data_IF_477170716996
#
_entry.id   IF_477170716996
#
_cell.length_a   1.000
_cell.length_b   1.000
_cell.length_c   1.000
_cell.angle_alpha   90.00
_cell.angle_beta   90.00
_cell.angle_gamma   90.00
#
_symmetry.space_group_name_H-M   'P 1'
#
loop_
_entity.id
_entity.type
_entity.pdbx_description
1 polymer ?
#
# COMPACT_ATOMS: atom_id res chain seq x y z
N UNK A 1 13.32 4.93 19.96
CA UNK A 1 14.16 6.12 20.15
C UNK A 1 13.53 6.78 18.79
N UNK A 2 13.76 8.44 19.08
CA UNK A 2 13.10 9.20 17.62
C UNK A 2 14.34 9.82 17.65
N UNK A 3 14.97 9.74 16.51
CA UNK A 3 16.45 10.57 15.32
C UNK A 3 15.88 11.54 14.31
N UNK A 4 15.94 12.89 14.61
CA UNK A 4 15.42 13.96 13.79
C UNK A 4 16.73 13.62 12.39
N UNK A 5 15.90 13.60 11.51
CA UNK A 5 16.86 13.54 10.08
C UNK A 5 16.42 14.68 9.26
N UNK A 6 17.70 15.51 8.64
CA UNK A 6 17.68 16.12 7.79
C UNK A 6 17.51 15.82 6.51
N UNK A 7 16.73 16.02 5.59
CA UNK A 7 16.90 15.70 4.11
C UNK A 7 16.90 16.56 3.37
N UNK A 8 17.86 16.63 1.87
CA UNK A 8 17.71 17.81 0.63
C UNK A 8 16.55 17.61 0.07
N UNK A 9 15.95 18.59 -0.22
CA UNK A 9 14.37 19.05 -0.83
C UNK A 9 13.81 17.95 -1.68
N UNK A 10 15.35 17.81 -2.65
CA UNK A 10 15.08 16.29 -3.93
C UNK A 10 14.33 15.06 -2.78
N UNK A 11 15.51 14.99 -2.20
CA UNK A 11 14.95 13.75 -1.43
C UNK A 11 14.04 13.63 -0.65
N UNK A 12 13.42 14.59 0.14
CA UNK A 12 11.95 14.83 0.72
C UNK A 12 11.07 14.40 -0.19
N UNK A 13 10.95 15.39 -1.52
CA UNK A 13 10.05 15.39 -2.76
C UNK A 13 10.07 13.66 -3.04
N UNK A 14 11.25 12.99 -3.54
CA UNK A 14 11.07 11.40 -3.75
C UNK A 14 10.44 10.42 -2.73
N UNK A 15 10.86 11.16 -1.12
CA UNK A 15 10.32 10.37 0.02
C UNK A 15 8.39 10.24 -0.31
N UNK A 16 8.08 11.57 0.04
CA UNK A 16 6.83 11.82 -0.18
C UNK A 16 5.88 11.07 -1.16
N UNK A 17 6.57 11.22 -2.47
CA UNK A 17 6.39 10.26 -3.99
C UNK A 17 6.08 8.83 -3.98
N UNK A 18 6.96 8.16 -3.24
CA UNK A 18 7.35 6.87 -2.60
C UNK A 18 6.42 6.40 -2.33
N UNK A 19 6.33 7.42 -0.31
CA UNK A 19 5.45 7.32 0.31
C UNK A 19 3.16 7.12 -0.13
N UNK A 20 3.17 7.74 -1.03
CA UNK A 20 2.00 8.05 -1.93
C UNK A 20 1.74 6.53 -2.99
N UNK A 21 3.07 6.27 -3.06
CA UNK A 21 2.77 5.31 -4.28
C UNK A 21 2.40 3.77 -3.66
N UNK A 22 3.27 3.88 -2.45
CA UNK A 22 3.33 2.48 -1.77
C UNK A 22 2.07 2.33 -0.64
N UNK A 23 1.70 3.06 -0.29
CA UNK A 23 0.48 3.53 0.49
C UNK A 23 1.29 3.27 2.10
N UNK A 24 2.86 3.57 2.01
CA UNK A 24 3.52 3.68 3.62
C UNK A 24 3.38 4.63 4.35
N UNK A 25 3.79 4.81 5.29
CA UNK A 25 4.18 6.22 5.77
C UNK A 25 5.43 6.26 5.71
N UNK A 26 6.17 7.61 5.45
CA UNK A 26 7.25 8.03 5.08
C UNK A 26 8.89 7.20 6.06
N UNK A 27 7.59 7.55 7.65
CA UNK A 27 8.83 6.99 8.68
C UNK A 27 9.21 5.19 8.76
N UNK A 28 7.84 4.62 8.03
CA UNK A 28 8.06 2.98 7.47
C UNK A 28 9.10 3.06 6.76
N UNK A 29 8.76 4.05 5.09
CA UNK A 29 10.40 3.43 4.00
C UNK A 29 11.96 3.70 4.98
N UNK A 30 11.47 4.33 5.67
CA UNK A 30 13.02 5.24 6.51
C UNK A 30 13.40 4.34 6.81
N UNK A 31 13.04 3.49 7.84
CA UNK A 31 12.66 2.24 8.66
C UNK A 31 13.35 0.77 7.80
N UNK A 32 12.51 0.70 7.05
CA UNK A 32 12.89 -0.41 6.44
C UNK A 32 14.11 0.20 5.22
N UNK A 33 14.17 1.12 4.40
CA UNK A 33 15.44 1.14 3.79
C UNK A 33 17.04 1.64 5.09
N UNK A 34 16.35 2.07 5.85
CA UNK A 34 18.14 2.04 7.06
C UNK A 34 17.98 0.48 7.68
N UNK A 35 16.91 -0.33 7.84
CA UNK A 35 17.44 -1.56 8.47
C UNK A 35 17.98 -2.74 7.24
N UNK A 36 17.80 -1.97 6.00
CA UNK A 36 17.90 -3.53 4.77
C UNK A 36 19.40 -2.81 4.37
N UNK A 37 19.52 -1.35 4.38
CA UNK A 37 20.75 -1.19 4.10
C UNK A 37 22.23 -1.31 5.20
N UNK A 38 21.47 -2.02 6.71
CA UNK A 38 22.23 -2.28 7.79
C UNK A 38 22.35 -4.09 8.03
N UNK A 39 21.78 -4.35 6.93
CA UNK A 39 21.38 -5.75 6.79
C UNK A 39 20.24 -6.28 7.91
N UNK A 40 19.87 -5.81 9.04
CA UNK A 40 19.29 -6.03 10.60
C UNK A 40 17.50 -6.29 9.70
N UNK A 41 16.94 -6.07 9.00
CA UNK A 41 15.06 -6.17 8.94
C UNK A 41 15.44 -8.04 8.07
N UNK A 42 14.27 -8.40 8.87
CA UNK A 42 13.36 -9.37 8.20
C UNK A 42 12.24 -8.94 7.14
N UNK A 43 12.36 -9.80 6.03
CA UNK A 43 11.37 -9.12 4.55
C UNK A 43 10.05 -10.03 5.51
N UNK A 44 9.00 -8.86 5.28
CA UNK A 44 7.86 -9.35 6.21
C UNK A 44 7.37 -10.78 5.14
N UNK A 45 6.17 -11.11 5.45
CA UNK A 45 6.02 -12.41 5.00
C UNK A 45 4.92 -12.45 3.44
N UNK A 46 4.56 -11.07 3.59
CA UNK A 46 3.64 -10.46 2.24
C UNK A 46 4.76 -9.99 1.13
N UNK A 47 5.82 -9.16 1.79
CA UNK A 47 7.22 -9.31 0.77
C UNK A 47 7.96 -10.54 0.38
N UNK A 48 7.94 -11.62 0.76
CA UNK A 48 8.45 -13.27 0.20
C UNK A 48 7.02 -13.57 -0.74
N UNK A 49 5.84 -13.20 -0.19
CA UNK A 49 4.80 -14.06 -1.24
C UNK A 49 5.08 -12.69 -2.46
N UNK A 50 5.06 -11.90 -2.68
CA UNK A 50 5.05 -10.57 -3.64
C UNK A 50 6.03 -11.13 -4.41
N UNK A 51 7.83 -11.23 -3.83
CA UNK A 51 8.50 -12.14 -4.82
C UNK A 51 8.46 -13.43 -5.01
N UNK A 52 7.92 -14.05 -4.91
CA UNK A 52 7.34 -15.82 -5.42
C UNK A 52 6.27 -15.38 -6.21
N UNK A 53 5.82 -14.02 -6.48
CA UNK A 53 4.87 -14.34 -7.43
C UNK A 53 3.16 -14.66 -6.95
N UNK A 54 3.53 -15.20 -5.81
CA UNK A 54 2.27 -15.92 -5.18
C UNK A 54 0.87 -14.74 -4.78
N UNK A 55 1.42 -13.62 -4.35
CA UNK A 55 0.34 -12.27 -4.54
C UNK A 55 0.48 -11.86 -4.88
N UNK A 56 0.34 -10.76 -5.59
CA UNK A 56 0.81 -9.46 -6.40
C UNK A 56 1.02 -8.30 -5.34
N UNK A 57 1.81 -7.35 -6.05
CA UNK A 57 2.26 -6.11 -4.97
C UNK A 57 0.92 -5.49 -4.94
N UNK A 58 0.65 -4.38 -4.17
CA UNK A 58 -0.14 -3.42 -3.13
C UNK A 58 0.12 -2.66 -5.05
N UNK A 59 -1.48 -1.95 -4.90
CA UNK A 59 -1.16 -0.78 -5.93
C UNK A 59 -1.22 0.50 -5.44
N UNK A 60 -1.01 1.53 -5.67
CA UNK A 60 -1.44 2.65 -4.69
C UNK A 60 -2.81 2.96 -5.05
N UNK A 61 -3.01 3.34 -3.69
CA UNK A 61 -4.86 3.97 -3.31
C UNK A 61 -5.17 4.59 -4.55
N UNK A 62 -6.18 4.70 -4.56
CA UNK A 62 -7.27 5.09 -5.56
C UNK A 62 -8.05 5.57 -5.11
N UNK A 63 -8.99 6.51 -5.50
CA UNK A 63 -10.17 6.66 -4.78
C UNK A 63 -11.10 6.39 -5.85
N UNK A 64 -12.02 5.20 -5.47
CA UNK A 64 -13.12 4.04 -6.51
C UNK A 64 -14.34 5.13 -6.17
N UNK A 65 -14.45 5.32 -7.47
CA UNK A 65 -16.16 6.30 -7.93
C UNK A 65 -16.91 4.55 -7.82
N UNK A 66 -18.10 4.67 -7.14
CA UNK A 66 -18.98 3.52 -6.85
C UNK A 66 -19.35 3.02 -8.33
N UNK A 67 -19.29 1.88 -8.90
CA UNK A 67 -19.71 1.27 -10.05
C UNK A 67 -20.65 0.85 -9.90
N UNK A 68 -21.63 0.55 -9.34
CA UNK A 68 -22.79 0.42 -9.05
C UNK A 68 -23.70 1.18 -7.87
N UNK A 69 -24.71 1.65 -8.51
CA UNK A 69 -25.73 2.29 -7.78
C UNK A 69 -27.26 1.05 -7.48
N UNK A 70 -27.55 0.57 -6.33
CA UNK A 70 -28.47 -0.11 -5.91
C UNK A 70 -29.60 0.69 -6.54
N UNK A 71 -30.52 -0.11 -6.90
CA UNK A 71 -32.12 0.41 -6.79
C UNK A 71 -32.83 1.01 -5.76
N UNK A 72 -33.54 1.34 -5.84
CA UNK A 72 -34.32 1.88 -4.52
C UNK A 72 -35.01 0.32 -3.57
N UNK A 73 -34.79 0.28 -2.76
CA UNK A 73 -35.23 -1.17 -2.54
C UNK A 73 -34.22 -2.43 -2.77
N UNK A 74 -33.32 -2.37 -3.45
CA UNK A 74 -32.32 -2.76 -3.40
C UNK A 74 -31.51 -3.39 -2.50
N UNK A 75 -31.01 -4.22 -2.12
CA UNK A 75 -29.52 -4.65 -0.84
C UNK A 75 -28.42 -5.33 -1.49
N UNK A 76 -27.69 -4.85 -0.57
CA UNK A 76 -26.15 -5.46 -1.13
C UNK A 76 -26.48 -7.05 -1.22
N UNK A 77 -26.98 -7.56 -0.68
CA UNK A 77 -26.96 -9.18 -0.09
C UNK A 77 -28.05 -9.60 -1.54
N UNK A 78 -28.24 -9.01 -2.09
CA UNK A 78 -29.30 -9.17 -3.48
C UNK A 78 -28.19 -9.61 -4.46
N UNK A 79 -27.19 -8.67 -4.66
CA UNK A 79 -25.78 -8.71 -5.73
C UNK A 79 -24.93 -9.92 -5.70
N UNK A 80 -25.40 -10.68 -4.47
CA UNK A 80 -24.16 -11.58 -3.86
C UNK A 80 -25.16 -12.67 -4.56
N UNK A 81 -26.54 -12.63 -4.73
CA UNK A 81 -27.18 -13.90 -4.91
C UNK A 81 -27.22 -14.12 -7.11
N UNK A 82 -26.96 -12.73 -7.22
CA UNK A 82 -27.15 -12.92 -8.66
C UNK A 82 -26.25 -14.13 -9.35
N UNK A 83 -26.92 -14.86 -10.71
CA UNK A 83 -26.30 -16.12 -11.25
C UNK A 83 -25.41 -15.66 -11.92
N UNK A 84 -25.51 -14.32 -12.78
CA UNK A 84 -24.65 -13.19 -13.63
C UNK A 84 -23.75 -13.67 -13.69
N UNK A 85 -22.88 -14.59 -13.43
CA UNK A 85 -21.63 -13.85 -12.98
C UNK A 85 -20.63 -14.39 -14.21
#
# INVERSE_FOLDING_TARGET
MATNLRLGAEAAEALRAAARASGRSQQDLLRDAVDRFLGIGSTSARERAVASGLVRAPAPFVDTEPTVRLSDGESSLDLLERDDR
#
